data_IF_953912616327
#
_entry.id   IF_953912616327
#
_cell.length_a   1.000
_cell.length_b   1.000
_cell.length_c   1.000
_cell.angle_alpha   90.00
_cell.angle_beta   90.00
_cell.angle_gamma   90.00
#
_symmetry.space_group_name_H-M   'P 1'
#
loop_
_entity.id
_entity.type
_entity.pdbx_description
1 polymer ?
#
# COMPACT_ATOMS: atom_id res chain seq x y z
N UNK A 1 20.90 1.79 12.36
CA UNK A 1 21.01 0.83 11.42
C UNK A 1 22.71 1.19 11.26
N UNK A 2 23.07 2.15 10.89
CA UNK A 2 23.89 2.62 10.40
C UNK A 2 25.24 2.35 11.21
N UNK A 3 25.15 2.70 12.84
CA UNK A 3 25.95 2.49 13.70
C UNK A 3 25.90 1.29 13.55
N UNK A 4 25.10 -0.16 13.49
CA UNK A 4 25.36 -1.17 14.15
C UNK A 4 26.30 -1.76 12.78
N UNK A 5 25.97 -0.91 11.26
CA UNK A 5 25.89 -1.47 9.97
C UNK A 5 27.65 -1.04 10.31
N UNK A 6 27.94 0.07 10.90
CA UNK A 6 29.79 0.70 10.72
C UNK A 6 30.63 -0.46 11.76
N UNK A 7 29.82 -0.97 13.22
CA UNK A 7 30.39 -1.96 13.57
C UNK A 7 30.21 -3.08 13.20
N UNK A 8 29.35 -3.50 12.24
CA UNK A 8 29.81 -4.95 11.36
C UNK A 8 28.76 -5.98 12.18
N UNK A 9 28.19 -5.10 13.03
CA UNK A 9 27.22 -5.95 13.80
C UNK A 9 25.84 -6.47 12.87
N UNK A 10 25.52 -5.31 11.96
CA UNK A 10 24.16 -5.39 10.92
C UNK A 10 24.10 -7.07 10.08
N UNK A 11 25.69 -7.52 9.64
CA UNK A 11 25.59 -8.86 8.93
C UNK A 11 25.34 -9.74 9.70
N UNK A 12 25.33 -9.84 10.82
CA UNK A 12 25.00 -10.90 11.57
C UNK A 12 23.88 -10.74 12.06
N UNK A 13 23.02 -10.00 12.28
CA UNK A 13 21.22 -10.16 12.22
C UNK A 13 20.12 -9.74 11.60
N UNK A 14 20.59 -9.09 10.09
CA UNK A 14 20.02 -9.53 8.89
C UNK A 14 21.20 -9.48 7.66
N UNK A 15 21.93 -10.72 7.99
CA UNK A 15 22.74 -10.66 6.10
C UNK A 15 22.02 -10.38 4.71
N UNK A 16 20.88 -10.61 5.10
CA UNK A 16 20.61 -10.06 3.34
C UNK A 16 20.86 -8.40 3.34
N UNK A 17 20.84 -7.65 4.38
CA UNK A 17 21.06 -6.45 3.83
C UNK A 17 22.13 -5.97 3.85
N UNK A 18 23.23 -6.70 4.01
CA UNK A 18 24.77 -6.61 2.97
C UNK A 18 24.98 -7.04 1.58
N UNK A 19 23.89 -7.75 1.37
CA UNK A 19 23.36 -8.31 -0.40
C UNK A 19 23.62 -6.81 -0.96
N UNK A 20 22.67 -6.22 -0.30
CA UNK A 20 21.62 -4.65 -1.43
C UNK A 20 23.07 -3.37 -1.51
N UNK A 21 24.15 -3.76 -0.87
CA UNK A 21 25.57 -2.76 -0.97
C UNK A 21 25.85 -2.76 -2.28
N UNK A 22 26.11 -1.47 -2.71
CA UNK A 22 26.45 -1.40 -4.04
C UNK A 22 25.89 -2.33 -5.62
N UNK A 23 24.84 -2.42 -5.11
CA UNK A 23 23.89 -2.79 -5.73
C UNK A 23 23.25 -1.44 -6.86
N UNK A 24 23.18 -1.51 -8.22
CA UNK A 24 22.78 -0.27 -8.69
C UNK A 24 21.68 -0.73 -9.47
N UNK A 25 20.48 0.76 -9.26
CA UNK A 25 19.42 0.32 -9.84
C UNK A 25 19.20 1.35 -11.12
N UNK A 26 18.00 1.04 -12.10
CA UNK A 26 17.96 2.26 -12.81
C UNK A 26 18.18 3.73 -12.68
N UNK A 27 17.78 4.21 -14.09
CA UNK A 27 18.30 5.72 -14.16
C UNK A 27 17.19 6.58 -13.07
N UNK A 28 16.27 5.97 -12.52
CA UNK A 28 15.39 7.10 -11.83
C UNK A 28 15.44 7.01 -10.34
N UNK A 29 16.32 5.97 -9.78
CA UNK A 29 16.83 5.96 -8.56
C UNK A 29 18.11 6.73 -8.67
N UNK A 30 18.52 7.51 -7.26
CA UNK A 30 19.79 8.13 -7.44
C UNK A 30 20.69 7.48 -6.61
N UNK A 31 20.11 6.24 -5.67
CA UNK A 31 21.41 5.27 -4.66
C UNK A 31 21.30 4.59 -5.25
N UNK A 32 22.29 3.57 -4.56
CA UNK A 32 22.52 2.20 -4.72
C UNK A 32 21.17 1.33 -3.92
N UNK A 33 20.88 0.11 -3.91
CA UNK A 33 20.10 -0.43 -2.99
C UNK A 33 19.41 -0.02 -1.22
N UNK A 34 21.04 -0.60 -0.69
CA UNK A 34 21.36 -0.02 0.24
C UNK A 34 21.26 1.17 0.82
N UNK A 35 21.35 2.43 0.36
CA UNK A 35 21.39 3.98 0.34
C UNK A 35 19.92 4.24 0.19
N UNK A 36 19.25 3.67 -0.72
CA UNK A 36 17.77 3.75 -1.15
C UNK A 36 17.00 3.34 0.04
N UNK A 37 17.34 2.09 0.54
CA UNK A 37 16.08 2.09 1.51
C UNK A 37 16.55 2.39 3.27
N UNK A 38 17.85 2.94 3.68
CA UNK A 38 18.09 3.87 3.96
C UNK A 38 17.32 5.47 4.47
N UNK A 39 17.44 5.66 3.00
CA UNK A 39 16.77 7.16 3.10
C UNK A 39 15.41 6.57 3.19
N UNK A 40 14.98 5.41 2.90
CA UNK A 40 13.19 5.26 2.93
C UNK A 40 12.95 5.19 3.99
N UNK A 41 13.61 4.51 5.21
CA UNK A 41 13.29 4.61 6.31
C UNK A 41 13.45 5.57 6.85
N UNK A 42 14.42 6.75 6.91
CA UNK A 42 14.08 8.34 7.18
C UNK A 42 13.15 9.13 6.72
N UNK A 43 12.82 8.74 5.11
CA UNK A 43 11.35 9.47 4.78
C UNK A 43 10.38 9.45 5.47
N UNK A 44 10.10 7.87 5.63
CA UNK A 44 8.97 7.59 6.29
C UNK A 44 8.83 8.12 7.81
N UNK A 45 10.09 8.08 8.80
CA UNK A 45 10.09 8.38 9.93
C UNK A 45 9.69 9.85 10.03
N UNK A 46 10.13 11.00 9.28
CA UNK A 46 9.57 12.12 9.03
C UNK A 46 8.76 12.62 8.26
N UNK A 47 7.99 11.85 7.49
CA UNK A 47 6.56 11.68 6.87
C UNK A 47 5.73 11.33 8.20
N UNK A 48 5.86 10.62 9.08
CA UNK A 48 5.20 10.31 10.34
C UNK A 48 5.30 11.23 11.60
N UNK A 49 6.07 12.23 11.33
CA UNK A 49 6.21 13.48 12.22
C UNK A 49 5.04 14.30 12.17
N UNK A 50 4.38 14.57 11.39
CA UNK A 50 3.95 15.31 10.93
C UNK A 50 4.78 16.74 10.16
N UNK A 51 4.07 17.85 9.77
CA UNK A 51 4.45 19.27 9.09
C UNK A 51 5.57 19.97 10.43
N UNK A 52 6.71 18.90 10.39
CA UNK A 52 8.03 19.79 10.56
C UNK A 52 8.34 21.05 9.48
N UNK A 53 8.82 21.92 9.89
CA UNK A 53 9.41 22.74 9.17
C UNK A 53 10.01 22.58 7.93
N UNK A 54 9.70 22.31 7.27
CA UNK A 54 10.12 20.84 5.97
C UNK A 54 9.27 21.64 4.86
N UNK A 55 9.44 22.02 3.61
CA UNK A 55 8.76 22.14 2.50
C UNK A 55 8.53 21.10 2.03
N UNK A 56 9.30 20.07 2.50
CA UNK A 56 8.73 18.66 1.36
C UNK A 56 7.67 17.75 2.76
N UNK A 57 7.94 17.90 3.83
CA UNK A 57 7.06 17.05 4.56
C UNK A 57 5.63 17.73 4.82
N UNK A 58 5.52 19.20 4.56
CA UNK A 58 4.01 19.84 4.76
C UNK A 58 3.28 20.09 3.67
N UNK A 59 3.76 19.05 2.43
CA UNK A 59 2.96 18.94 1.60
C UNK A 59 2.52 17.77 1.66
N UNK A 60 2.90 16.72 2.98
CA UNK A 60 2.26 15.32 2.83
C UNK A 60 0.78 15.68 3.43
N UNK A 61 -0.14 14.72 3.04
CA UNK A 61 -1.35 14.48 3.53
C UNK A 61 -1.09 14.22 5.48
N UNK A 62 -1.44 14.76 6.00
CA UNK A 62 -1.47 14.68 7.85
C UNK A 62 -2.64 15.26 8.47
N UNK A 63 -3.18 14.58 8.78
CA UNK A 63 -4.53 14.95 10.13
C UNK A 63 -4.58 13.54 11.41
N UNK A 64 -5.14 14.33 12.33
CA UNK A 64 -4.96 13.76 12.96
C UNK A 64 -5.40 12.35 13.71
N UNK A 65 -6.50 11.85 12.68
CA UNK A 65 -6.59 10.50 12.10
C UNK A 65 -5.41 9.70 11.55
N UNK A 66 -4.67 10.70 10.78
CA UNK A 66 -3.19 9.75 10.45
C UNK A 66 -2.35 9.69 11.59
N UNK A 67 -1.98 10.17 12.31
CA UNK A 67 -1.41 10.43 13.42
C UNK A 67 -1.72 9.47 14.47
N UNK A 68 -3.25 8.97 14.48
CA UNK A 68 -3.90 8.22 15.09
C UNK A 68 -3.48 6.65 14.67
N UNK A 69 -3.83 6.40 13.76
CA UNK A 69 -3.60 5.25 12.66
C UNK A 69 -2.03 5.10 12.85
N UNK A 70 -1.18 5.72 13.04
CA UNK A 70 0.49 5.53 13.10
C UNK A 70 0.62 4.75 14.50
N UNK A 71 0.25 5.81 15.60
CA UNK A 71 0.25 5.48 16.98
C UNK A 71 -0.89 4.26 17.24
N UNK A 72 -1.66 3.62 16.69
CA UNK A 72 -2.08 2.23 16.93
C UNK A 72 -1.11 0.77 16.87
N UNK A 73 -1.49 -0.15 17.94
CA UNK A 73 -0.10 -1.26 17.66
C UNK A 73 -1.12 -2.09 17.06
N UNK A 74 0.08 -2.73 16.14
CA UNK A 74 -0.14 -3.58 15.27
C UNK A 74 0.49 -5.44 16.26
N UNK A 75 1.41 -5.26 16.56
CA UNK A 75 1.72 -5.95 18.13
C UNK A 75 1.60 -5.73 19.69
N UNK A 76 2.13 -6.55 20.48
CA UNK A 76 1.75 -6.49 22.03
C UNK A 76 2.62 -5.17 22.33
N UNK A 77 3.61 -4.33 22.05
CA UNK A 77 4.28 -3.80 22.27
C UNK A 77 4.76 -2.11 21.44
N UNK A 78 4.44 -2.72 19.86
CA UNK A 78 5.01 -1.64 18.87
C UNK A 78 3.47 -1.26 17.58
N UNK A 79 3.77 -0.22 17.35
CA UNK A 79 3.39 0.90 16.94
C UNK A 79 2.63 0.42 15.00
N UNK A 80 1.78 0.79 14.35
CA UNK A 80 2.22 1.12 13.37
C UNK A 80 3.17 1.57 12.48
N UNK A 81 3.39 2.71 12.65
CA UNK A 81 4.44 3.54 12.47
C UNK A 81 5.84 2.71 12.70
N UNK A 82 6.13 1.94 13.69
CA UNK A 82 7.15 1.41 14.36
C UNK A 82 7.62 0.31 12.92
N UNK A 83 6.60 -0.65 12.81
CA UNK A 83 6.41 -1.66 11.77
C UNK A 83 6.55 -0.90 10.22
N UNK A 84 6.46 0.37 10.19
CA UNK A 84 5.99 1.18 8.80
C UNK A 84 8.10 1.23 8.46
N UNK A 85 8.61 1.79 9.37
CA UNK A 85 9.75 1.89 9.67
C UNK A 85 10.56 0.49 8.85
N UNK A 86 10.57 -0.35 9.72
CA UNK A 86 11.12 -1.55 9.34
C UNK A 86 10.51 -2.42 8.10
N UNK A 87 9.16 -2.04 7.58
CA UNK A 87 9.09 -2.56 6.44
C UNK A 87 9.82 -1.49 5.12
N UNK A 88 10.37 -0.71 5.84
CA UNK A 88 10.64 0.33 4.73
C UNK A 88 12.08 0.44 4.63
N UNK A 89 12.99 -0.14 5.27
CA UNK A 89 14.17 -0.66 5.52
C UNK A 89 14.19 -2.35 4.55
N UNK A 90 13.21 -2.85 4.73
CA UNK A 90 13.02 -4.33 4.37
C UNK A 90 12.56 -4.23 2.72
N UNK A 91 11.83 -3.39 2.05
CA UNK A 91 10.87 -3.41 0.71
C UNK A 91 11.40 -3.64 -0.08
N UNK A 92 12.68 -3.21 -0.40
CA UNK A 92 13.67 -3.62 -1.85
C UNK A 92 14.93 -5.10 -1.39
N UNK A 93 14.76 -5.81 -0.56
CA UNK A 93 15.65 -6.55 0.30
C UNK A 93 16.26 -7.84 -0.89
N UNK A 94 14.78 -7.85 -1.70
CA UNK A 94 15.18 -8.98 -2.66
C UNK A 94 15.91 -8.66 -3.86
N UNK A 95 16.15 -7.05 -4.40
CA UNK A 95 16.59 -6.51 -5.66
C UNK A 95 17.61 -7.46 -6.09
N UNK A 96 18.94 -7.50 -5.02
CA UNK A 96 19.86 -8.18 -5.52
C UNK A 96 19.84 -9.42 -6.13
N UNK A 97 18.94 -10.48 -5.67
CA UNK A 97 18.20 -11.47 -6.47
C UNK A 97 17.77 -11.26 -7.67
N UNK A 98 17.13 -10.67 -7.65
CA UNK A 98 16.14 -10.44 -8.81
C UNK A 98 16.60 -9.76 -10.10
N UNK A 99 17.91 -9.17 -9.75
CA UNK A 99 18.24 -7.92 -10.72
C UNK A 99 18.87 -8.86 -12.30
N UNK A 100 17.95 -8.51 -13.16
CA UNK A 100 18.23 -8.73 -15.08
C UNK A 100 18.65 -7.27 -15.37
N UNK A 101 18.33 -7.48 -16.32
CA UNK A 101 18.83 -6.92 -17.49
C UNK A 101 17.87 -7.16 -18.83
N UNK A 102 16.84 -6.05 -19.14
CA UNK A 102 16.23 -6.32 -20.20
C UNK A 102 16.91 -5.77 -22.17
N UNK A 103 16.18 -6.62 -23.09
CA UNK A 103 17.09 -6.65 -24.56
C UNK A 103 17.65 -5.03 -24.68
N UNK A 104 17.50 -4.10 -23.63
CA UNK A 104 18.06 -2.63 -24.35
C UNK A 104 19.25 -2.59 -22.98
N UNK A 105 19.32 -3.12 -22.44
CA UNK A 105 20.31 -3.11 -20.96
C UNK A 105 19.96 -2.20 -20.22
N UNK A 106 18.47 -1.97 -19.95
CA UNK A 106 18.11 -1.52 -18.87
C UNK A 106 18.18 -2.81 -17.66
N UNK A 107 17.96 -2.11 -16.24
CA UNK A 107 18.09 -2.87 -15.72
C UNK A 107 16.71 -2.93 -14.72
N UNK A 108 16.35 -4.37 -14.80
CA UNK A 108 15.00 -4.90 -14.09
C UNK A 108 15.30 -5.27 -12.37
N UNK A 109 13.94 -5.34 -12.05
CA UNK A 109 13.94 -6.05 -10.43
C UNK A 109 12.26 -6.99 -10.29
N UNK A 110 12.16 -7.92 -11.61
CA UNK A 110 10.92 -8.62 -11.61
C UNK A 110 11.10 -9.04 -10.61
N UNK A 111 9.61 -9.30 -9.87
CA UNK A 111 8.88 -9.91 -9.24
C UNK A 111 9.64 -9.64 -7.64
N UNK A 112 10.15 -8.42 -7.43
CA UNK A 112 11.24 -8.07 -6.21
C UNK A 112 10.13 -7.61 -4.84
N UNK A 113 8.95 -7.74 -5.39
CA UNK A 113 7.92 -7.25 -4.42
C UNK A 113 7.55 -8.85 -3.29
N UNK A 114 6.93 -9.47 -4.17
CA UNK A 114 6.70 -10.93 -3.92
C UNK A 114 7.83 -11.70 -3.19
N UNK A 115 8.68 -11.83 -3.59
CA UNK A 115 10.54 -12.57 -3.15
C UNK A 115 10.79 -11.58 -2.27
N UNK A 116 10.97 -10.67 -2.23
CA UNK A 116 11.55 -9.72 -0.98
C UNK A 116 9.84 -9.90 0.35
N UNK A 117 9.08 -10.20 0.42
CA UNK A 117 7.87 -10.40 1.26
C UNK A 117 8.51 -12.17 1.84
N UNK A 118 8.89 -12.93 0.83
CA UNK A 118 8.92 -14.38 1.52
C UNK A 118 10.34 -14.45 2.27
N UNK A 119 11.56 -12.77 1.86
CA UNK A 119 12.34 -13.08 2.37
C UNK A 119 12.16 -12.45 3.38
N UNK A 120 11.90 -11.33 3.64
CA UNK A 120 11.05 -10.69 5.18
C UNK A 120 10.48 -11.33 6.31
N UNK A 121 9.52 -12.42 5.53
CA UNK A 121 9.00 -13.49 6.11
C UNK A 121 10.19 -14.36 7.08
N UNK A 122 11.01 -14.97 6.47
CA UNK A 122 12.05 -15.77 7.08
C UNK A 122 12.69 -14.77 8.13
N UNK A 123 13.41 -13.55 7.72
CA UNK A 123 14.24 -12.75 8.46
C UNK A 123 13.31 -12.67 10.25
N UNK A 124 12.23 -12.46 9.80
CA UNK A 124 11.23 -11.88 11.02
C UNK A 124 11.20 -12.76 11.67
N UNK A 125 10.60 -14.23 11.20
CA UNK A 125 10.69 -15.45 12.01
C UNK A 125 11.62 -15.74 13.12
N UNK A 126 13.43 -15.43 11.85
CA UNK A 126 14.45 -15.61 12.64
C UNK A 126 14.67 -14.53 13.81
N UNK A 127 14.36 -13.59 13.92
CA UNK A 127 14.51 -12.93 14.52
C UNK A 127 13.16 -12.87 15.83
N UNK A 128 12.43 -14.19 15.84
CA UNK A 128 11.51 -14.15 16.68
C UNK A 128 10.36 -12.93 17.02
N UNK A 129 10.05 -12.24 15.86
CA UNK A 129 9.17 -11.20 16.41
C UNK A 129 7.69 -11.43 15.75
N UNK A 130 6.96 -10.96 16.24
CA UNK A 130 5.37 -11.64 16.84
C UNK A 130 4.89 -12.16 15.12
N UNK A 131 3.65 -12.82 15.16
CA UNK A 131 2.76 -13.01 13.80
C UNK A 131 2.24 -11.99 13.11
N UNK A 132 1.55 -11.08 13.76
CA UNK A 132 0.94 -9.94 13.38
C UNK A 132 2.09 -9.04 13.10
N UNK A 133 3.52 -9.06 13.72
CA UNK A 133 4.52 -8.53 13.11
C UNK A 133 4.76 -8.45 11.59
N UNK A 134 5.05 -9.75 11.67
CA UNK A 134 5.66 -11.01 9.91
C UNK A 134 4.28 -10.46 9.24
N UNK A 135 3.40 -10.52 9.12
CA UNK A 135 1.70 -10.25 8.58
C UNK A 135 1.62 -9.08 7.90
N UNK A 136 2.07 -8.06 8.78
CA UNK A 136 1.83 -6.58 8.23
C UNK A 136 2.87 -5.86 7.52
N UNK A 137 4.29 -6.66 7.80
CA UNK A 137 5.58 -6.03 7.08
C UNK A 137 5.61 -6.67 5.75
N UNK A 138 5.07 -8.06 5.71
CA UNK A 138 5.39 -8.67 4.66
C UNK A 138 3.94 -8.41 3.51
N UNK A 139 2.96 -7.63 4.05
CA UNK A 139 1.78 -7.16 3.31
C UNK A 139 2.46 -5.55 2.69
N UNK A 140 3.01 -4.90 3.98
CA UNK A 140 3.30 -3.62 3.15
C UNK A 140 4.27 -3.69 2.23
N UNK A 141 5.70 -4.90 1.94
CA UNK A 141 6.60 -5.06 1.35
C UNK A 141 5.93 -5.67 -0.52
N UNK A 142 4.80 -6.68 -0.19
CA UNK A 142 4.29 -7.05 -1.12
C UNK A 142 3.55 -6.03 -1.98
N UNK A 143 3.19 -5.31 -1.71
CA UNK A 143 1.70 -4.09 -1.89
C UNK A 143 2.73 -2.56 -2.25
N UNK A 144 4.02 -2.45 -2.18
CA UNK A 144 4.45 -1.23 -1.17
C UNK A 144 4.45 -0.36 -3.10
N UNK A 145 4.61 -1.44 -4.60
CA UNK A 145 4.37 -0.77 -5.88
C UNK A 145 2.53 -0.54 -6.54
N UNK A 146 1.65 -0.98 -5.40
CA UNK A 146 0.64 -0.87 -5.84
C UNK A 146 -0.05 0.36 -5.97
N UNK A 147 -0.03 1.79 -5.26
CA UNK A 147 0.20 2.78 -5.50
C UNK A 147 0.60 3.56 -6.62
N UNK A 148 1.79 2.66 -7.06
CA UNK A 148 2.14 3.46 -8.59
C UNK A 148 1.51 2.92 -9.88
N UNK A 149 0.50 1.78 -9.45
CA UNK A 149 0.16 1.13 -10.34
C UNK A 149 -1.78 1.46 -10.34
N UNK A 150 -1.97 2.57 -9.77
CA UNK A 150 -3.04 3.27 -9.04
C UNK A 150 -2.90 4.23 -10.68
N UNK A 151 -2.36 4.73 -10.70
CA UNK A 151 -1.68 5.78 -11.25
C UNK A 151 -2.10 5.15 -13.20
N UNK A 152 -3.30 6.10 -13.88
CA UNK A 152 -3.04 5.93 -14.96
C UNK A 152 -2.05 7.29 -15.54
N UNK A 153 -0.92 7.39 -15.96
CA UNK A 153 -0.13 8.50 -16.45
C UNK A 153 -0.29 9.55 -15.41
N UNK A 154 -0.58 10.81 -16.11
CA UNK A 154 -0.85 12.28 -15.34
C UNK A 154 -2.26 12.14 -14.55
N UNK A 155 -2.92 11.47 -14.96
CA UNK A 155 -4.65 11.38 -14.27
C UNK A 155 -4.32 10.95 -12.70
N UNK A 156 -5.31 11.72 -11.97
CA UNK A 156 -5.77 11.08 -10.27
C UNK A 156 -5.96 9.60 -10.58
N UNK A 157 -6.28 8.81 -9.44
CA UNK A 157 -6.94 7.57 -9.75
C UNK A 157 -8.26 8.04 -9.46
N UNK A 158 -9.44 6.85 -10.17
CA UNK A 158 -10.50 6.69 -9.88
C UNK A 158 -11.04 7.13 -8.57
N UNK A 159 -12.41 7.17 -8.07
CA UNK A 159 -12.95 6.87 -7.28
C UNK A 159 -13.03 5.00 -7.16
N UNK A 160 -13.28 4.21 -8.11
CA UNK A 160 -13.21 3.30 -8.67
C UNK A 160 -11.98 2.48 -7.99
N UNK A 161 -10.64 2.95 -8.36
CA UNK A 161 -9.69 2.52 -8.11
C UNK A 161 -9.12 2.82 -6.74
N UNK A 162 -9.49 3.67 -6.10
CA UNK A 162 -9.41 4.08 -4.44
C UNK A 162 -10.14 3.00 -3.79
N UNK A 163 -11.63 2.63 -4.06
CA UNK A 163 -12.35 2.11 -3.55
C UNK A 163 -11.81 0.51 -3.48
N UNK A 164 -11.21 0.22 -4.57
CA UNK A 164 -10.55 -1.30 -4.49
C UNK A 164 -9.51 -1.39 -4.08
N UNK A 165 -8.23 -0.69 -4.13
CA UNK A 165 -7.23 -0.20 -3.41
C UNK A 165 -7.04 -0.87 -2.21
N UNK A 166 -8.26 0.16 -0.98
CA UNK A 166 -8.47 0.38 0.34
C UNK A 166 -9.38 -1.21 0.68
N UNK A 167 -10.02 -1.25 -0.05
CA UNK A 167 -11.13 -2.80 -0.19
C UNK A 167 -10.07 -4.28 -0.05
N UNK A 168 -9.14 -3.78 -0.96
CA UNK A 168 -7.81 -5.25 -1.34
C UNK A 168 -7.17 -5.00 0.31
N UNK A 169 -6.54 -3.73 0.53
CA UNK A 169 -5.52 -3.70 1.90
C UNK A 169 -5.73 -3.12 3.51
N UNK A 170 -7.50 -3.20 3.23
CA UNK A 170 -7.94 -2.86 4.48
C UNK A 170 -7.77 -1.86 5.08
N UNK A 171 -6.97 -1.98 6.51
CA UNK A 171 -6.08 -1.18 7.54
C UNK A 171 -4.78 -0.47 6.88
N UNK A 172 -4.30 -1.44 6.13
CA UNK A 172 -2.57 -1.63 5.56
C UNK A 172 -2.68 -0.57 4.33
N UNK A 173 -3.48 0.09 3.70
CA UNK A 173 -3.87 0.90 2.61
C UNK A 173 -3.17 2.03 2.79
N UNK A 174 -3.57 2.21 4.39
CA UNK A 174 -2.63 3.88 4.11
C UNK A 174 -1.51 3.74 4.62
N UNK A 175 -0.76 2.73 5.22
CA UNK A 175 0.45 2.23 5.33
C UNK A 175 1.40 2.30 4.09
N UNK A 176 0.92 1.36 3.40
CA UNK A 176 1.22 1.17 2.02
C UNK A 176 1.73 2.74 1.07
N UNK A 177 0.89 3.81 1.32
CA UNK A 177 0.61 5.24 0.98
C UNK A 177 1.84 5.54 1.36
N UNK A 178 1.65 5.58 2.50
CA UNK A 178 3.08 6.21 3.06
C UNK A 178 4.14 5.47 3.31
N UNK A 179 4.35 4.48 2.46
CA UNK A 179 5.60 3.32 2.41
C UNK A 179 6.11 4.32 1.14
N UNK A 180 5.50 4.14 -0.08
CA UNK A 180 5.38 4.05 -1.54
C UNK A 180 5.72 5.93 -1.30
N UNK A 181 5.26 6.84 -0.40
CA UNK A 181 5.52 8.42 -0.81
C UNK A 181 7.31 8.41 -0.13
N UNK A 182 7.30 7.42 0.95
CA UNK A 182 9.24 6.96 1.47
C UNK A 182 9.83 7.13 0.53
N UNK A 183 9.44 5.42 -0.52
CA UNK A 183 9.80 4.99 -1.24
C UNK A 183 10.48 6.10 -2.76
N UNK A 184 9.29 6.93 -2.61
CA UNK A 184 9.15 8.25 -3.90
C UNK A 184 10.35 9.41 -3.54
N UNK A 185 10.10 9.73 -2.37
CA UNK A 185 11.89 10.72 -1.98
C UNK A 185 13.06 9.71 -2.24
N UNK A 186 12.57 8.40 -1.49
CA UNK A 186 14.44 7.75 -1.40
C UNK A 186 14.81 7.58 -2.81
N UNK A 187 14.15 7.72 -3.98
CA UNK A 187 14.39 6.91 -5.58
C UNK A 187 15.02 8.40 -5.55
N UNK A 188 14.52 9.52 -5.48
CA UNK A 188 15.09 10.77 -6.19
C UNK A 188 16.21 11.49 -5.71
N UNK A 189 16.17 11.36 -4.39
CA UNK A 189 17.85 11.96 -3.67
C UNK A 189 17.92 13.44 -3.88
N UNK A 190 19.03 13.73 -3.88
CA UNK A 190 19.51 15.50 -4.67
C UNK A 190 18.67 15.52 -5.94
N UNK A 191 18.37 15.08 -6.57
CA UNK A 191 17.91 15.01 -8.08
C UNK A 191 15.56 15.47 -7.71
N UNK A 192 15.28 15.22 -6.82
CA UNK A 192 14.17 15.48 -5.73
C UNK A 192 13.74 17.23 -6.35
N UNK A 193 13.03 17.40 -6.89
CA UNK A 193 12.40 18.47 -7.05
C UNK A 193 10.93 18.96 -6.45
N UNK A 194 11.25 20.48 -6.06
CA UNK A 194 9.50 20.43 -5.19
C UNK A 194 8.45 20.66 -6.25
N UNK A 195 8.43 20.65 -6.96
CA UNK A 195 7.56 20.44 -7.79
C UNK A 195 6.98 18.99 -8.15
N UNK A 196 7.54 18.13 -8.18
CA UNK A 196 7.74 16.75 -8.79
C UNK A 196 7.00 16.16 -7.26
N UNK A 197 7.94 16.53 -6.45
CA UNK A 197 6.92 16.08 -5.03
C UNK A 197 5.54 16.82 -4.61
N UNK A 198 5.25 17.93 -5.00
CA UNK A 198 4.01 18.83 -4.54
C UNK A 198 2.88 17.84 -5.77
N UNK A 199 3.28 16.97 -6.86
CA UNK A 199 2.27 16.66 -7.75
C UNK A 199 2.13 15.49 -6.84
N UNK A 200 2.88 14.61 -6.57
CA UNK A 200 2.73 13.50 -5.75
C UNK A 200 2.47 13.63 -4.79
N UNK A 201 2.70 14.50 -3.78
CA UNK A 201 2.08 14.60 -2.72
C UNK A 201 0.46 14.76 -2.86
N UNK A 202 0.22 15.85 -3.55
CA UNK A 202 -1.29 16.34 -3.88
C UNK A 202 -2.17 15.39 -4.57
N UNK A 203 -1.39 13.86 -5.32
CA UNK A 203 -2.32 13.06 -5.56
C UNK A 203 -2.24 11.95 -4.62
N UNK A 204 -1.60 11.83 -3.78
CA UNK A 204 -1.92 10.84 -2.76
C UNK A 204 -2.82 11.49 -1.18
N UNK A 205 -3.07 13.04 -1.20
CA UNK A 205 -4.14 13.68 -0.55
C UNK A 205 -5.05 13.36 -1.36
N UNK A 206 -5.39 13.55 -2.39
CA UNK A 206 -6.68 12.96 -3.42
C UNK A 206 -6.92 11.79 -3.06
N UNK A 207 -6.04 10.43 -3.18
CA UNK A 207 -6.60 9.20 -2.79
C UNK A 207 -7.11 9.41 -1.50
N UNK A 208 -6.32 9.66 -0.29
CA UNK A 208 -7.17 9.88 1.34
C UNK A 208 -7.85 10.36 1.05
N UNK A 209 -8.33 11.75 0.82
CA UNK A 209 -9.76 12.02 0.81
C UNK A 209 -10.86 11.48 -0.24
N UNK A 210 -9.92 11.13 -1.41
CA UNK A 210 -11.35 10.15 -1.85
C UNK A 210 -11.77 8.68 -1.23
N UNK A 211 -11.28 8.24 -0.52
CA UNK A 211 -11.24 7.04 0.35
C UNK A 211 -12.27 7.40 1.90
N UNK A 212 -11.92 8.41 2.55
CA UNK A 212 -12.18 9.28 3.58
C UNK A 212 -13.89 9.40 3.01
N UNK A 213 -14.41 10.11 1.96
CA UNK A 213 -16.05 10.58 1.45
C UNK A 213 -16.14 9.00 1.53
N UNK A 214 -16.05 8.28 0.94
CA UNK A 214 -16.17 6.58 0.66
C UNK A 214 -16.35 5.78 1.84
N UNK A 215 -15.76 6.06 2.88
CA UNK A 215 -16.16 5.62 4.10
C UNK A 215 -17.20 6.44 4.73
N UNK A 216 -17.26 7.99 4.65
CA UNK A 216 -17.88 8.42 5.14
C UNK A 216 -19.70 7.98 4.58
N UNK A 217 -19.27 8.03 3.31
CA UNK A 217 -20.98 8.08 2.47
C UNK A 217 -21.58 6.66 2.96
N UNK A 218 -20.86 5.29 3.25
CA UNK A 218 -21.14 3.97 3.56
C UNK A 218 -21.52 3.81 5.21
N UNK A 219 -21.13 5.17 6.13
CA UNK A 219 -21.56 4.91 7.15
C UNK A 219 -22.63 5.82 7.37
N UNK A 220 -23.34 6.76 6.40
CA UNK A 220 -24.19 7.69 6.78
C UNK A 220 -25.87 6.70 6.38
N UNK A 221 -25.46 5.22 5.69
CA UNK A 221 -26.51 4.20 5.42
C UNK A 221 -26.08 2.96 5.79
N UNK A 222 -27.72 2.70 6.24
CA UNK A 222 -27.53 1.06 6.82
C UNK A 222 -26.92 0.40 5.74
N UNK A 223 -26.56 -1.13 6.22
CA UNK A 223 -26.52 -1.93 4.99
C UNK A 223 -27.38 -2.42 4.01
N UNK A 224 -27.60 -1.84 2.23
CA UNK A 224 -28.47 -1.58 2.06
C UNK A 224 -29.38 -3.45 1.68
N UNK A 225 -28.76 -4.19 1.49
CA UNK A 225 -29.20 -5.67 1.80
C UNK A 225 -28.13 -6.55 2.22
N UNK A 226 -28.30 -7.43 2.30
CA UNK A 226 -27.63 -8.82 2.88
C UNK A 226 -28.11 -10.09 2.11
N UNK A 227 -26.71 -10.79 2.10
CA UNK A 227 -26.95 -12.16 1.33
C UNK A 227 -28.46 -12.99 1.43
N UNK A 228 -29.09 -13.21 2.91
CA UNK A 228 -30.29 -13.50 2.42
C UNK A 228 -31.03 -12.93 1.80
N UNK A 229 -31.53 -11.60 2.03
CA UNK A 229 -32.03 -10.69 1.05
C UNK A 229 -32.11 -10.71 -0.53
N UNK A 230 -30.85 -11.24 -0.82
CA UNK A 230 -30.50 -10.98 -2.47
C UNK A 230 -30.24 -12.88 -2.92
N UNK A 231 -30.09 -13.60 -1.87
CA UNK A 231 -30.34 -15.38 -2.33
C UNK A 231 -32.24 -14.94 -2.71
N UNK A 232 -33.10 -14.37 -1.85
CA UNK A 232 -34.58 -14.69 -2.12
C UNK A 232 -34.97 -13.77 -2.85
N UNK A 233 -34.54 -12.52 -3.43
CA UNK A 233 -34.84 -11.75 -4.34
C UNK A 233 -34.45 -11.98 -5.80
N UNK A 234 -33.23 -12.60 -5.74
CA UNK A 234 -32.75 -13.35 -7.13
C UNK A 234 -32.87 -14.78 -7.07
N UNK A 235 -33.57 -15.62 -6.10
CA UNK A 235 -33.74 -16.87 -6.20
C UNK A 235 -32.47 -17.74 -6.75
N UNK A 236 -31.47 -17.24 -5.36
CA UNK A 236 -29.82 -17.77 -6.23
C UNK A 236 -29.38 -18.42 -4.86
N UNK A 237 -28.44 -19.88 -4.90
CA UNK A 237 -27.92 -20.39 -3.88
C UNK A 237 -26.67 -20.09 -3.06
N UNK A 238 -26.10 -19.85 -2.03
CA UNK A 238 -25.46 -19.53 -1.41
C UNK A 238 -23.98 -20.27 -2.41
N UNK A 239 -23.11 -19.44 -2.47
CA UNK A 239 -21.77 -19.26 -3.16
C UNK A 239 -21.06 -18.21 -3.56
N UNK A 240 -19.87 -18.15 -4.57
CA UNK A 240 -19.48 -17.32 -5.33
C UNK A 240 -19.91 -16.14 -5.96
N UNK A 241 -21.11 -16.45 -6.21
CA UNK A 241 -21.86 -15.35 -7.43
C UNK A 241 -22.48 -14.48 -6.20
N UNK A 242 -23.16 -14.97 -5.15
CA UNK A 242 -23.42 -14.07 -3.83
C UNK A 242 -22.36 -12.87 -3.47
N UNK A 243 -21.42 -13.85 -3.51
CA UNK A 243 -20.11 -12.87 -2.86
C UNK A 243 -19.84 -11.83 -3.85
N UNK A 244 -19.69 -12.02 -5.29
CA UNK A 244 -19.27 -10.61 -6.05
C UNK A 244 -20.70 -10.45 -6.46
N UNK A 245 -21.71 -10.27 -6.27
CA UNK A 245 -22.47 -9.60 -6.07
C UNK A 245 -22.90 -8.85 -4.91
N UNK A 246 -22.61 -9.36 -3.62
CA UNK A 246 -22.31 -8.30 -2.83
C UNK A 246 -21.22 -7.27 -2.69
N UNK A 247 -19.81 -7.50 -3.57
CA UNK A 247 -19.16 -6.81 -3.58
C UNK A 247 -19.48 -5.64 -4.44
N UNK A 248 -20.15 -6.16 -5.45
CA UNK A 248 -20.24 -5.01 -6.69
C UNK A 248 -21.58 -4.01 -5.99
N UNK A 249 -22.47 -4.42 -5.49
CA UNK A 249 -23.19 -3.28 -4.31
C UNK A 249 -22.24 -2.85 -3.70
N UNK A 250 -21.66 -2.80 -2.83
CA UNK A 250 -20.87 -2.24 -2.29
C UNK A 250 -19.73 -1.31 -2.61
N UNK A 251 -19.18 -1.73 -3.99
CA UNK A 251 -18.61 -0.66 -5.11
C UNK A 251 -19.63 0.33 -4.95
N UNK A 252 -20.69 -0.03 -5.83
CA UNK A 252 -21.24 1.44 -6.24
C UNK A 252 -21.87 1.95 -5.18
N UNK A 253 -22.23 1.39 -4.03
CA UNK A 253 -22.33 2.17 -3.33
C UNK A 253 -21.88 3.07 -2.52
N UNK A 254 -20.40 2.93 -1.97
CA UNK A 254 -19.44 3.18 -2.03
C UNK A 254 -18.83 4.74 -2.86
N UNK A 255 -19.16 4.60 -3.90
CA UNK A 255 -19.25 5.59 -5.20
C UNK A 255 -20.31 6.24 -4.95
N UNK A 256 -21.29 6.26 -4.22
CA UNK A 256 -22.38 6.98 -4.45
C UNK A 256 -23.46 6.84 -5.54
N UNK A 257 -23.37 5.56 -6.17
CA UNK A 257 -24.31 5.61 -7.42
C UNK A 257 -25.38 4.46 -6.85
N UNK A 258 -25.23 3.95 -5.89
CA UNK A 258 -26.82 3.04 -5.49
C UNK A 258 -26.62 3.73 -3.33
N UNK A 259 -28.08 4.06 -3.24
CA UNK A 259 -28.22 4.85 -1.69
C UNK A 259 -29.59 3.97 -1.29
N UNK A 260 -30.09 3.09 -1.63
CA UNK A 260 -31.22 2.15 -0.75
C UNK A 260 -31.17 0.49 -1.95
N UNK A 261 -31.82 -0.14 -0.95
CA UNK A 261 -32.24 -1.36 -1.38
C UNK A 261 -32.57 -1.88 -2.59
N UNK A 262 -33.72 -0.91 -2.65
CA UNK A 262 -34.19 -1.47 -4.46
C UNK A 262 -33.35 -0.79 -5.98
N UNK A 263 -32.45 -0.09 -5.03
CA UNK A 263 -31.55 -0.05 -6.34
C UNK A 263 -30.23 -0.86 -6.43
N UNK A 264 -29.82 -1.72 -4.88
CA UNK A 264 -28.86 -2.50 -4.58
C UNK A 264 -29.27 -3.80 -5.61
N UNK A 265 -30.66 -4.26 -5.35
CA UNK A 265 -31.31 -5.31 -5.76
C UNK A 265 -30.91 -5.27 -7.28
N UNK A 266 -31.90 -4.34 -8.30
CA UNK A 266 -32.00 -3.90 -9.57
C UNK A 266 -30.75 -4.14 -10.24
N UNK A 267 -29.18 -3.35 -9.28
CA UNK A 267 -28.11 -3.29 -10.05
C UNK A 267 -27.50 -5.06 -9.61
N UNK A 268 -28.14 -5.96 -8.77
CA UNK A 268 -27.44 -7.11 -8.40
C UNK A 268 -27.97 -7.82 -9.48
N UNK A 269 -29.34 -7.70 -9.91
CA UNK A 269 -30.15 -8.37 -10.59
C UNK A 269 -29.51 -7.99 -12.26
N UNK A 270 -29.07 -7.00 -12.67
CA UNK A 270 -28.22 -6.86 -14.16
C UNK A 270 -26.70 -7.60 -14.21
N UNK A 271 -26.24 -7.33 -12.95
CA UNK A 271 -24.80 -7.99 -12.60
C UNK A 271 -25.04 -9.92 -12.77
N UNK A 272 -25.82 -10.50 -12.50
CA UNK A 272 -26.74 -11.72 -12.55
C UNK A 272 -26.24 -11.95 -14.07
N UNK A 273 -27.80 -11.47 -14.61
CA UNK A 273 -27.76 -11.51 -15.93
C UNK A 273 -26.45 -11.35 -17.04
N UNK A 274 -25.75 -10.43 -16.79
CA UNK A 274 -23.99 -10.28 -17.08
C UNK A 274 -23.12 -12.03 -17.35
N UNK A 275 -23.44 -12.06 -15.95
CA UNK A 275 -22.66 -13.43 -15.45
C UNK A 275 -23.16 -14.67 -16.25
N UNK A 276 -24.59 -14.59 -16.10
CA UNK A 276 -25.68 -15.55 -16.95
C UNK A 276 -25.50 -15.77 -18.58
N UNK A 277 -25.37 -14.74 -19.40
CA UNK A 277 -25.08 -14.17 -20.55
C UNK A 277 -24.12 -15.07 -21.17
N UNK A 278 -23.08 -14.73 -20.46
CA UNK A 278 -21.48 -15.16 -20.63
C UNK A 278 -21.42 -16.57 -20.44
N UNK A 279 -21.80 -17.57 -20.45
CA UNK A 279 -21.92 -19.13 -20.41
C UNK A 279 -22.36 -19.67 -21.98
#
# INVERSE_FOLDING_TARGET
IEISDRLSLLPHIIPELNLTKGVSQPKEHYWDVWQHNLHCLEHSEKLMQGHQNSPIYSMSPWTKDIEDHFNSLVSSSHTRGTHLKLASLLHDIAKPNTKTLDKSGRTRFPDHENIGSEMAIRILKELKMETSTIDYVSTLITHHLRPHHMQQGVTAPTGKAVYRYFNALKNEGLDVLFLHMADYLSAKGPQLTISDWATRAKMMSHVIDTHSEQVSEVSKTPTLVNGNDLMTELNIAPGPILGRLLSGINEQHALGNIHNSTEAINHARKTLNTIQGQK
#
